data_IF_436848163308
#
_entry.id   IF_436848163308
#
_cell.length_a   1.000
_cell.length_b   1.000
_cell.length_c   1.000
_cell.angle_alpha   90.00
_cell.angle_beta   90.00
_cell.angle_gamma   90.00
#
_symmetry.space_group_name_H-M   'P 1'
#
loop_
_entity.id
_entity.type
_entity.pdbx_description
1 polymer ?
#
# COMPACT_ATOMS: atom_id res chain seq x y z
N UNK A 1 20.03 -14.19 -3.83
CA UNK A 1 19.59 -13.01 -4.44
C UNK A 1 19.98 -11.40 -4.01
N UNK A 2 19.75 -11.48 -2.65
CA UNK A 2 20.37 -10.28 -1.90
C UNK A 2 21.66 -9.63 -2.28
N UNK A 3 22.65 -10.13 -1.93
CA UNK A 3 23.67 -10.36 -1.92
C UNK A 3 24.39 -9.85 -3.85
N UNK A 4 23.53 -10.83 -4.60
CA UNK A 4 23.93 -10.35 -6.74
C UNK A 4 22.84 -9.51 -6.67
N UNK A 5 22.33 -8.77 -5.97
CA UNK A 5 21.55 -7.44 -6.20
C UNK A 5 21.97 -6.02 -5.75
N UNK A 6 23.25 -6.35 -4.24
CA UNK A 6 23.47 -5.31 -3.86
C UNK A 6 24.80 -5.12 -4.67
N UNK A 7 25.56 -6.50 -5.37
CA UNK A 7 26.84 -6.44 -6.50
C UNK A 7 26.68 -5.81 -8.13
N UNK A 8 25.53 -5.66 -8.40
CA UNK A 8 24.92 -5.52 -9.44
C UNK A 8 24.14 -3.92 -9.71
N UNK A 9 23.76 -3.25 -8.64
CA UNK A 9 22.65 -2.41 -8.05
C UNK A 9 21.59 -2.76 -8.86
N UNK A 10 21.17 -3.52 -8.97
CA UNK A 10 19.91 -4.11 -9.85
C UNK A 10 18.97 -3.92 -9.30
N UNK A 11 17.58 -2.87 -9.26
CA UNK A 11 16.55 -2.67 -8.77
C UNK A 11 15.48 -3.95 -8.58
N UNK A 12 15.65 -4.84 -9.62
CA UNK A 12 15.03 -5.55 -10.45
C UNK A 12 15.04 -6.76 -9.41
N UNK A 13 16.46 -6.72 -9.44
CA UNK A 13 16.78 -8.13 -7.68
C UNK A 13 16.41 -7.92 -6.87
N UNK A 14 17.06 -6.76 -6.54
CA UNK A 14 15.50 -5.97 -4.94
C UNK A 14 14.86 -6.57 -5.02
N UNK A 15 13.66 -5.97 -5.66
CA UNK A 15 12.44 -6.41 -5.26
C UNK A 15 11.94 -7.69 -5.55
N UNK A 16 12.88 -8.26 -6.06
CA UNK A 16 12.35 -10.25 -6.34
C UNK A 16 12.54 -10.51 -4.75
N UNK A 17 14.09 -10.11 -4.16
CA UNK A 17 14.37 -10.59 -3.00
C UNK A 17 13.59 -9.93 -1.52
N UNK A 18 12.68 -9.21 -1.94
CA UNK A 18 11.72 -8.22 -1.02
C UNK A 18 10.62 -9.31 -0.67
N UNK A 19 9.99 -9.65 -2.29
CA UNK A 19 8.75 -10.48 -2.59
C UNK A 19 9.84 -11.93 -1.99
N UNK A 20 10.46 -12.40 -2.08
CA UNK A 20 11.21 -14.12 -1.45
C UNK A 20 11.32 -13.58 -0.14
N UNK A 21 11.43 -12.35 0.94
CA UNK A 21 11.02 -12.56 2.00
C UNK A 21 10.15 -12.08 2.66
N UNK A 22 8.93 -11.62 2.26
CA UNK A 22 7.69 -11.38 2.49
C UNK A 22 6.57 -12.49 2.50
N UNK A 23 7.48 -13.36 0.71
CA UNK A 23 6.86 -14.45 0.66
C UNK A 23 7.39 -15.92 1.73
N UNK A 24 8.39 -15.65 2.19
CA UNK A 24 8.91 -16.69 3.24
C UNK A 24 8.23 -16.23 5.02
N UNK A 25 8.08 -15.04 5.34
CA UNK A 25 6.99 -14.79 6.16
C UNK A 25 5.54 -15.17 5.98
N UNK A 26 5.30 -15.61 4.44
CA UNK A 26 3.86 -16.03 4.98
C UNK A 26 2.94 -15.16 4.26
N UNK A 27 3.10 -14.30 3.52
CA UNK A 27 2.62 -13.35 2.10
C UNK A 27 2.90 -14.20 1.24
N UNK A 28 1.22 -14.59 0.73
CA UNK A 28 1.26 -14.79 -0.80
C UNK A 28 0.22 -14.05 -1.42
N UNK A 29 0.85 -13.99 -3.21
CA UNK A 29 0.01 -13.66 -4.09
C UNK A 29 -0.23 -14.81 -4.90
N UNK A 30 -1.55 -15.44 -5.14
CA UNK A 30 -2.01 -16.41 -5.76
C UNK A 30 -3.15 -15.77 -7.36
N UNK A 31 -2.59 -16.35 -8.25
CA UNK A 31 -3.47 -15.72 -9.42
C UNK A 31 -4.33 -17.22 -9.35
N UNK A 32 -5.59 -16.82 -9.41
CA UNK A 32 -6.88 -17.88 -9.92
C UNK A 32 -8.04 -17.07 -10.59
N UNK A 33 -8.17 -17.64 -11.79
CA UNK A 33 -8.91 -17.41 -13.04
C UNK A 33 -8.25 -16.08 -13.52
N UNK A 34 -9.93 -15.37 -13.35
CA UNK A 34 -9.28 -13.61 -13.75
C UNK A 34 -8.86 -12.73 -12.69
N UNK A 35 -8.33 -13.24 -10.93
CA UNK A 35 -8.04 -12.53 -10.28
C UNK A 35 -7.28 -12.80 -9.29
N UNK A 36 -6.61 -12.21 -8.37
CA UNK A 36 -5.45 -12.33 -8.07
C UNK A 36 -6.06 -12.97 -6.42
N UNK A 37 -5.63 -13.72 -5.63
CA UNK A 37 -6.14 -14.00 -4.20
C UNK A 37 -4.41 -13.43 -3.16
N UNK A 38 -4.72 -12.51 -2.13
CA UNK A 38 -3.32 -11.43 -1.75
C UNK A 38 -3.60 -11.78 -0.39
N UNK A 39 -2.87 -12.63 0.55
CA UNK A 39 -3.15 -12.59 1.74
C UNK A 39 -2.04 -13.28 2.64
N UNK A 40 -2.20 -14.11 3.92
CA UNK A 40 -1.68 -14.85 4.78
C UNK A 40 -2.27 -16.58 5.05
N UNK A 41 -1.29 -17.32 5.26
CA UNK A 41 -1.93 -18.68 5.90
C UNK A 41 -2.65 -18.82 7.28
N UNK A 42 -2.39 -17.49 8.06
CA UNK A 42 -2.60 -17.63 9.52
C UNK A 42 -2.77 -15.93 9.95
N UNK A 43 -2.85 -15.70 10.92
CA UNK A 43 -2.99 -14.85 11.98
C UNK A 43 -1.31 -14.48 12.36
N UNK A 44 -0.89 -15.53 13.00
CA UNK A 44 0.68 -15.23 13.17
C UNK A 44 1.26 -14.44 12.05
N UNK A 45 1.38 -15.63 10.69
CA UNK A 45 2.12 -14.99 9.82
C UNK A 45 1.31 -13.38 9.11
N UNK A 46 0.12 -13.19 9.62
CA UNK A 46 -0.08 -12.16 9.32
C UNK A 46 1.08 -10.89 9.98
N UNK A 47 1.13 -10.80 11.54
CA UNK A 47 1.59 -10.32 12.19
C UNK A 47 3.12 -10.34 12.52
N UNK A 48 3.11 -11.29 11.99
CA UNK A 48 4.96 -11.36 11.79
C UNK A 48 5.59 -10.37 10.64
N UNK A 49 5.07 -10.55 9.57
CA UNK A 49 5.07 -10.02 8.62
C UNK A 49 5.03 -8.11 8.54
N UNK A 50 3.93 -8.23 9.10
CA UNK A 50 3.54 -6.62 9.44
C UNK A 50 4.03 -5.91 10.53
N UNK A 51 5.12 -6.61 11.41
CA UNK A 51 5.95 -6.51 12.07
C UNK A 51 7.49 -6.44 11.30
N UNK A 52 7.73 -7.54 10.69
CA UNK A 52 8.67 -6.56 10.04
C UNK A 52 8.48 -5.89 8.53
N UNK A 53 7.59 -5.69 8.29
CA UNK A 53 7.32 -4.43 7.45
C UNK A 53 7.67 -3.32 7.98
N UNK A 54 7.47 -3.36 8.84
CA UNK A 54 6.98 -1.86 9.88
C UNK A 54 8.86 -1.17 10.44
N UNK A 55 9.32 -2.99 10.69
CA UNK A 55 10.91 -2.62 11.22
C UNK A 55 12.04 -2.32 10.00
N UNK A 56 11.30 -2.77 8.62
CA UNK A 56 12.47 -2.54 7.43
C UNK A 56 11.87 -0.99 6.89
N UNK A 57 10.26 -0.81 6.97
CA UNK A 57 10.04 1.23 6.37
C UNK A 57 10.38 2.35 7.74
N UNK A 58 10.49 1.73 8.75
CA UNK A 58 10.97 2.78 10.07
C UNK A 58 12.40 2.95 9.71
N UNK A 59 13.18 2.76 9.20
CA UNK A 59 14.61 2.95 9.04
C UNK A 59 15.26 3.57 7.56
N UNK A 60 14.31 3.49 6.92
CA UNK A 60 13.87 3.70 5.82
C UNK A 60 13.55 5.04 5.81
N UNK A 61 12.52 5.07 6.20
CA UNK A 61 12.06 6.35 6.21
C UNK A 61 12.72 7.64 7.43
N UNK A 62 13.20 7.09 8.46
CA UNK A 62 14.24 7.78 9.36
C UNK A 62 15.91 7.97 8.38
N UNK A 63 16.17 7.04 7.87
CA UNK A 63 17.51 7.36 6.80
C UNK A 63 17.12 8.53 5.96
N UNK A 64 15.67 8.10 5.22
CA UNK A 64 15.35 9.72 4.14
C UNK A 64 15.25 10.75 5.05
N UNK A 65 14.46 10.95 6.28
CA UNK A 65 14.42 11.95 6.69
C UNK A 65 15.79 12.95 7.08
N UNK A 66 16.18 11.87 7.23
CA UNK A 66 17.97 12.47 8.09
C UNK A 66 18.61 12.83 6.58
N UNK A 67 17.91 12.57 5.36
CA UNK A 67 18.81 13.12 3.91
C UNK A 67 19.80 12.31 3.17
N UNK A 68 20.52 10.78 4.81
CA UNK A 68 20.94 9.84 4.43
C UNK A 68 20.49 8.87 3.35
N UNK A 69 20.92 8.11 2.23
CA UNK A 69 20.75 7.55 1.31
C UNK A 69 21.86 6.39 0.97
N UNK A 70 22.07 5.46 2.01
CA UNK A 70 23.54 4.47 1.82
C UNK A 70 23.27 4.00 0.56
N UNK A 71 24.27 3.48 -0.26
CA UNK A 71 24.38 3.32 -1.54
C UNK A 71 23.64 1.92 -1.55
N UNK A 72 24.47 0.83 -0.41
CA UNK A 72 23.42 -0.12 -0.83
C UNK A 72 22.44 -0.67 -0.22
N UNK A 73 22.11 0.14 -0.03
CA UNK A 73 20.14 0.41 0.01
C UNK A 73 19.47 0.28 -1.26
N UNK A 74 20.04 1.33 -1.78
CA UNK A 74 19.48 1.76 -3.33
C UNK A 74 18.87 0.72 -4.33
N UNK A 75 19.05 -0.64 -4.08
CA UNK A 75 18.57 -1.70 -5.21
C UNK A 75 17.43 -2.43 -4.63
N UNK A 76 17.16 -2.43 -3.00
CA UNK A 76 16.29 -2.33 -2.22
C UNK A 76 15.26 -1.54 -1.80
N UNK A 77 15.50 -0.36 -2.33
CA UNK A 77 14.51 0.45 -1.82
C UNK A 77 12.99 0.41 -2.17
N UNK A 78 13.27 0.02 -3.49
CA UNK A 78 11.83 -0.28 -4.60
C UNK A 78 10.57 -1.21 -3.53
N UNK A 79 12.05 -2.74 -3.31
CA UNK A 79 11.21 -3.61 -3.14
C UNK A 79 10.36 -3.28 -1.80
N UNK A 80 11.37 -3.00 -0.63
CA UNK A 80 10.81 -2.74 0.59
C UNK A 80 9.60 -1.89 0.39
N UNK A 81 9.75 -0.72 -0.20
CA UNK A 81 8.84 0.23 -0.06
C UNK A 81 7.58 -0.25 -0.48
N UNK A 82 7.31 -1.19 -1.71
CA UNK A 82 6.65 -1.80 -2.05
C UNK A 82 5.75 -2.70 -1.34
N UNK A 83 6.66 -3.75 -1.31
CA UNK A 83 5.95 -4.61 -0.32
C UNK A 83 5.80 -4.47 0.95
N UNK A 84 6.80 -4.01 1.57
CA UNK A 84 6.39 -3.19 3.19
C UNK A 84 5.30 -2.35 3.33
N UNK A 85 4.79 -1.37 2.33
CA UNK A 85 3.91 -0.75 2.03
C UNK A 85 2.29 -1.88 2.19
N UNK A 86 2.67 -2.46 1.17
CA UNK A 86 1.24 -3.12 0.79
C UNK A 86 1.16 -3.92 2.00
N UNK A 87 2.11 -5.13 2.33
CA UNK A 87 2.29 -5.97 3.46
C UNK A 87 1.52 -5.57 5.13
N UNK A 88 2.30 -4.35 5.27
CA UNK A 88 1.53 -3.11 6.42
C UNK A 88 0.39 -3.02 6.51
N UNK A 89 -0.17 -2.46 5.62
CA UNK A 89 -1.39 -1.93 5.22
C UNK A 89 -2.41 -2.50 4.98
N UNK A 90 -2.34 -3.51 4.22
CA UNK A 90 -3.21 -4.68 4.15
C UNK A 90 -3.39 -5.75 5.38
N UNK A 91 -2.18 -5.67 6.15
CA UNK A 91 -2.46 -6.87 7.52
C UNK A 91 -3.42 -5.86 8.25
N UNK A 92 -3.14 -4.34 8.62
CA UNK A 92 -3.48 -3.34 9.10
C UNK A 92 -5.53 -3.24 9.01
N UNK A 93 -5.66 -3.30 7.64
CA UNK A 93 -6.80 -3.39 6.74
C UNK A 93 -7.37 -4.98 7.57
N UNK A 94 -7.47 -5.78 7.33
CA UNK A 94 -7.94 -6.94 7.49
C UNK A 94 -8.12 -7.09 9.00
N UNK A 95 -7.23 -6.91 9.93
CA UNK A 95 -7.45 -5.93 11.56
C UNK A 95 -8.68 -5.12 11.64
N UNK A 96 -8.19 -3.84 11.24
CA UNK A 96 -9.31 -3.05 11.39
C UNK A 96 -11.05 -3.65 10.63
N UNK A 97 -11.50 -4.48 10.12
CA UNK A 97 -12.32 -5.13 10.14
C UNK A 97 -13.22 -5.57 11.39
N UNK A 98 -14.34 -5.43 11.37
CA UNK A 98 -15.44 -5.87 12.23
C UNK A 98 -15.72 -7.00 11.94
N UNK A 99 -15.47 -7.74 10.25
CA UNK A 99 -15.62 -9.20 10.58
C UNK A 99 -14.69 -9.83 11.10
N UNK A 100 -13.51 -9.52 11.17
CA UNK A 100 -11.76 -10.09 11.63
C UNK A 100 -12.77 -10.46 13.27
N UNK A 101 -12.70 -9.49 13.92
CA UNK A 101 -13.17 -9.54 15.30
C UNK A 101 -14.27 -9.82 15.58
N UNK A 102 -15.14 -10.48 14.96
CA UNK A 102 -16.89 -11.00 14.97
C UNK A 102 -17.03 -12.47 15.31
N UNK A 103 -15.66 -13.08 14.29
CA UNK A 103 -15.13 -14.28 14.63
C UNK A 103 -14.61 -14.98 16.25
N UNK A 104 -13.89 -14.03 16.69
CA UNK A 104 -12.97 -14.68 17.76
C UNK A 104 -12.97 -14.92 19.30
N UNK A 105 -14.08 -13.93 19.82
CA UNK A 105 -14.40 -13.43 21.37
C UNK A 105 -15.48 -12.82 21.59
N UNK A 106 -16.05 -12.36 23.12
CA UNK A 106 -16.75 -12.50 23.93
C UNK A 106 -17.00 -10.60 24.14
N UNK A 107 -18.61 -10.26 24.11
CA UNK A 107 -19.22 -8.87 23.16
C UNK A 107 -18.81 -8.00 24.53
N UNK A 108 -18.24 -7.54 25.47
CA UNK A 108 -17.67 -5.76 25.66
C UNK A 108 -16.39 -5.27 25.56
N UNK A 109 -15.37 -6.47 25.93
CA UNK A 109 -14.25 -6.32 25.61
C UNK A 109 -14.16 -5.79 24.03
N UNK A 110 -14.43 -5.92 23.08
CA UNK A 110 -14.63 -5.92 21.75
C UNK A 110 -14.62 -4.54 21.31
N UNK A 111 -15.68 -3.28 21.60
CA UNK A 111 -15.65 -2.47 21.35
C UNK A 111 -14.29 -1.27 21.66
N UNK A 112 -13.49 -1.65 22.98
CA UNK A 112 -12.62 -0.36 23.23
C UNK A 112 -11.34 -1.29 22.29
N UNK A 113 -11.30 -2.20 22.00
CA UNK A 113 -10.17 -3.29 20.93
C UNK A 113 -10.79 -2.85 19.71
N UNK A 114 -11.80 -2.78 18.89
CA UNK A 114 -12.09 -2.01 17.69
C UNK A 114 -12.10 -0.64 17.50
N UNK A 115 -12.07 -0.09 18.20
CA UNK A 115 -11.49 1.69 18.02
C UNK A 115 -10.55 1.97 18.43
N UNK A 116 -9.32 0.79 19.21
CA UNK A 116 -8.10 1.13 18.72
C UNK A 116 -7.31 0.58 17.82
N UNK A 117 -7.91 -0.29 17.58
CA UNK A 117 -7.01 -1.38 16.45
C UNK A 117 -7.86 0.25 14.80
N UNK A 118 -8.37 0.64 14.95
CA UNK A 118 -9.07 1.57 13.55
C UNK A 118 -8.15 2.65 13.59
N UNK A 119 -7.87 3.30 15.02
CA UNK A 119 -7.89 4.72 15.65
C UNK A 119 -5.84 4.38 15.49
N UNK A 120 -5.22 3.37 15.64
CA UNK A 120 -4.33 2.86 14.89
C UNK A 120 -3.78 2.86 13.21
N UNK A 121 -4.76 2.23 12.67
CA UNK A 121 -5.02 1.93 11.60
C UNK A 121 -5.08 3.07 10.68
N UNK A 122 -5.88 4.31 11.26
CA UNK A 122 -5.95 5.74 10.45
C UNK A 122 -4.80 6.39 10.61
N UNK A 123 -3.79 6.38 12.16
CA UNK A 123 -2.90 6.61 12.38
C UNK A 123 -2.02 6.17 11.33
N UNK A 124 -1.46 4.81 11.21
CA UNK A 124 -0.43 4.37 9.91
C UNK A 124 -1.07 5.20 8.39
N UNK A 125 -2.05 5.32 8.20
CA UNK A 125 -2.53 5.76 6.64
C UNK A 125 -2.39 7.24 7.08
N UNK A 126 -2.17 8.09 7.88
CA UNK A 126 -2.05 9.39 7.87
C UNK A 126 -0.31 9.57 7.61
N UNK A 127 0.07 8.47 8.34
CA UNK A 127 1.61 8.70 8.63
C UNK A 127 2.15 8.33 6.94
N UNK A 128 1.34 7.36 6.23
CA UNK A 128 1.95 6.83 4.97
C UNK A 128 2.01 7.78 4.53
N UNK A 129 0.71 8.78 4.36
CA UNK A 129 0.28 10.32 3.56
C UNK A 129 1.52 11.23 3.80
N UNK A 130 1.48 11.01 4.84
CA UNK A 130 2.32 12.31 5.46
C UNK A 130 3.97 12.02 5.42
N UNK A 131 4.52 11.03 5.70
CA UNK A 131 5.75 10.93 5.25
C UNK A 131 6.21 10.52 3.49
N UNK A 132 5.17 10.18 2.59
CA UNK A 132 5.14 10.11 1.31
C UNK A 132 5.13 11.70 0.97
N UNK A 133 4.78 12.80 1.14
CA UNK A 133 4.92 14.08 0.91
C UNK A 133 5.74 14.70 1.61
N UNK A 134 6.43 14.77 2.61
CA UNK A 134 7.28 15.63 3.50
C UNK A 134 8.73 14.93 2.93
N UNK A 135 8.47 13.56 2.71
CA UNK A 135 10.33 13.08 2.91
C UNK A 135 9.88 12.53 0.87
N UNK A 136 9.21 13.03 0.25
CA UNK A 136 9.19 12.72 -1.20
C UNK A 136 9.33 11.56 -1.48
N UNK A 137 8.51 10.67 -1.23
CA UNK A 137 8.57 9.35 -1.42
C UNK A 137 7.06 9.21 -2.07
N UNK A 138 6.97 8.99 -3.05
CA UNK A 138 5.74 9.15 -3.99
C UNK A 138 5.11 7.97 -3.56
N UNK A 139 5.71 6.63 -3.58
CA UNK A 139 5.41 5.11 -3.99
C UNK A 139 4.46 4.80 -2.37
N UNK A 140 5.16 5.52 -0.93
CA UNK A 140 4.44 5.63 0.09
C UNK A 140 3.12 6.34 0.24
N UNK A 141 3.13 7.72 -0.13
CA UNK A 141 1.88 8.27 -0.56
C UNK A 141 0.78 7.79 -1.39
N UNK A 142 1.02 7.52 -2.67
CA UNK A 142 0.21 6.67 -3.68
C UNK A 142 -0.39 5.26 -2.67
N UNK A 143 0.10 4.14 -1.72
CA UNK A 143 0.05 3.57 -1.16
C UNK A 143 -1.00 3.78 -0.47
N UNK A 144 -0.72 4.78 0.54
CA UNK A 144 -1.47 5.40 1.59
C UNK A 144 -2.75 5.71 1.10
N UNK A 145 -2.69 6.18 0.08
CA UNK A 145 -3.92 6.92 -0.77
C UNK A 145 -4.96 5.69 -0.84
N UNK A 146 -4.02 4.52 -1.25
CA UNK A 146 -4.84 3.44 -2.50
C UNK A 146 -5.32 2.48 -0.82
N UNK A 147 -5.08 1.96 0.46
CA UNK A 147 -5.44 2.15 1.14
C UNK A 147 -5.86 2.72 1.94
N UNK A 148 -6.25 4.15 2.45
CA UNK A 148 -7.23 4.74 2.69
C UNK A 148 -8.45 4.84 1.89
N UNK A 149 -8.70 4.92 0.41
CA UNK A 149 -9.83 4.67 -0.17
C UNK A 149 -10.45 2.89 0.01
N UNK A 150 -9.19 2.14 0.08
CA UNK A 150 -10.20 0.73 0.38
C UNK A 150 -10.64 0.78 2.10
N UNK A 151 -9.79 1.41 3.09
CA UNK A 151 -10.23 1.75 4.35
C UNK A 151 -11.66 2.40 4.70
N UNK A 152 -11.66 3.49 3.67
CA UNK A 152 -12.74 4.03 3.72
C UNK A 152 -14.45 3.04 2.98
N UNK A 153 -14.07 2.85 2.06
CA UNK A 153 -14.95 1.48 1.31
C UNK A 153 -15.51 0.47 2.46
N UNK A 154 -14.29 0.23 3.27
CA UNK A 154 -14.49 -1.31 3.94
C UNK A 154 -15.25 -0.73 5.31
N UNK A 155 -15.47 0.45 5.52
CA UNK A 155 -16.03 1.10 7.14
C UNK A 155 -17.63 1.76 6.32
N UNK A 156 -17.55 1.82 5.32
CA UNK A 156 -18.87 2.40 4.29
C UNK A 156 -19.61 1.07 4.64
N UNK A 157 -19.12 0.16 4.19
CA UNK A 157 -19.84 -1.68 4.34
C UNK A 157 -20.32 -1.88 5.47
N UNK A 158 -19.28 -1.57 6.32
CA UNK A 158 -19.41 -2.02 7.31
C UNK A 158 -20.34 -1.35 8.44
N UNK A 159 -20.47 0.26 8.15
CA UNK A 159 -22.06 0.65 8.39
C UNK A 159 -22.99 0.30 7.94
N UNK A 160 -23.56 -0.07 6.41
CA UNK A 160 -24.56 -0.50 6.29
C UNK A 160 -24.87 -1.55 6.42
N UNK A 161 -23.94 -2.20 7.08
CA UNK A 161 -23.95 -3.69 7.52
C UNK A 161 -24.92 -3.88 8.77
N UNK A 162 -23.91 -3.18 9.52
CA UNK A 162 -24.69 -2.30 11.08
C UNK A 162 -26.06 -2.32 11.08
N UNK A 163 -26.38 -1.22 9.76
CA UNK A 163 -27.97 -0.39 10.18
C UNK A 163 -28.74 -1.47 9.30
N UNK A 164 -28.65 -2.62 9.34
CA UNK A 164 -29.49 -3.71 8.57
C UNK A 164 -30.19 -2.96 7.48
N UNK A 165 -29.79 -1.52 7.05
CA UNK A 165 -30.72 -1.25 5.71
C UNK A 165 -29.93 -1.55 4.18
N UNK A 166 -30.66 -2.18 3.51
CA UNK A 166 -30.49 -2.70 2.10
C UNK A 166 -29.98 -1.40 1.36
N UNK A 167 -30.93 -0.29 1.43
CA UNK A 167 -30.62 0.94 0.49
C UNK A 167 -29.06 1.15 1.04
N UNK A 168 -28.85 1.49 1.95
CA UNK A 168 -27.54 2.17 2.24
C UNK A 168 -26.33 1.29 0.93
N UNK A 169 -26.52 0.04 1.24
CA UNK A 169 -25.56 -0.25 0.18
C UNK A 169 -25.46 -0.53 -1.30
N UNK A 170 -26.88 -0.19 -1.66
CA UNK A 170 -27.28 0.24 -2.98
C UNK A 170 -26.79 1.60 -3.13
N UNK A 171 -27.00 2.72 -2.52
CA UNK A 171 -26.59 4.13 -3.03
C UNK A 171 -25.07 4.46 -2.58
N UNK A 172 -23.92 3.36 -2.10
CA UNK A 172 -22.77 3.07 -1.74
C UNK A 172 -22.16 2.34 -2.90
N UNK A 173 -22.72 1.51 -3.49
CA UNK A 173 -22.55 0.72 -4.94
C UNK A 173 -22.56 1.78 -6.00
N UNK A 174 -23.26 2.72 -6.01
CA UNK A 174 -24.00 3.22 -6.85
C UNK A 174 -22.81 4.61 -7.23
N UNK A 175 -22.79 5.12 -5.57
CA UNK A 175 -21.54 6.11 -5.80
C UNK A 175 -20.28 5.69 -6.09
N UNK A 176 -19.96 4.69 -5.84
CA UNK A 176 -18.45 4.16 -5.82
C UNK A 176 -18.30 3.90 -7.54
N UNK A 177 -19.51 3.66 -8.15
CA UNK A 177 -19.73 3.17 -9.52
C UNK A 177 -19.51 4.90 -10.31
N UNK A 178 -20.39 5.41 -10.18
CA UNK A 178 -20.20 6.95 -11.02
C UNK A 178 -18.79 7.71 -10.14
N UNK A 179 -18.20 7.74 -8.76
CA UNK A 179 -16.16 7.80 -8.46
C UNK A 179 -15.73 7.14 -9.49
N UNK A 180 -15.60 5.74 -9.79
CA UNK A 180 -14.65 5.21 -10.61
C UNK A 180 -15.23 5.86 -12.02
N UNK A 181 -16.21 6.06 -12.61
CA UNK A 181 -16.62 6.50 -13.84
C UNK A 181 -15.73 7.95 -14.28
N UNK A 182 -16.17 9.03 -13.22
CA UNK A 182 -15.21 10.17 -12.93
C UNK A 182 -13.62 9.46 -13.40
N UNK A 183 -13.17 8.91 -12.22
CA UNK A 183 -11.77 8.70 -12.38
C UNK A 183 -11.55 8.25 -13.67
N UNK A 184 -12.09 7.69 -14.94
CA UNK A 184 -11.94 6.70 -15.71
C UNK A 184 -11.58 8.50 -16.67
N UNK A 185 -12.78 8.82 -16.37
CA UNK A 185 -13.04 10.13 -17.60
C UNK A 185 -12.05 11.21 -17.23
N UNK A 186 -11.49 11.32 -16.40
CA UNK A 186 -10.47 12.12 -15.71
C UNK A 186 -9.10 11.85 -16.54
N UNK A 187 -8.68 10.27 -15.85
CA UNK A 187 -7.69 9.78 -16.80
C UNK A 187 -7.76 9.82 -18.30
N UNK A 188 -8.85 9.96 -19.09
CA UNK A 188 -8.69 9.71 -20.47
C UNK A 188 -8.53 11.40 -21.02
N UNK A 189 -8.90 12.01 -20.25
CA UNK A 189 -8.64 13.74 -20.39
C UNK A 189 -7.70 13.94 -19.92
N UNK A 190 -6.50 13.53 -19.06
CA UNK A 190 -5.71 13.99 -18.79
C UNK A 190 -3.83 12.85 -19.12
N UNK A 191 -3.97 12.52 -20.36
CA UNK A 191 -2.95 11.27 -20.91
C UNK A 191 -1.72 12.19 -19.65
N UNK A 192 -0.95 13.07 -20.02
CA UNK A 192 0.03 13.46 -19.06
C UNK A 192 -0.01 12.95 -18.11
N UNK A 193 -0.50 13.42 -16.74
CA UNK A 193 -0.78 12.21 -16.02
C UNK A 193 -1.07 11.35 -15.37
N UNK A 194 -1.31 10.40 -16.45
CA UNK A 194 -1.11 8.81 -16.26
C UNK A 194 0.20 8.68 -16.77
N UNK A 195 0.81 9.29 -17.73
CA UNK A 195 2.77 9.00 -17.80
C UNK A 195 3.68 9.49 -16.98
N UNK A 196 3.28 10.52 -16.30
CA UNK A 196 3.79 10.72 -14.99
C UNK A 196 3.63 9.98 -13.51
N UNK A 197 2.66 9.41 -13.83
CA UNK A 197 2.04 8.48 -12.92
C UNK A 197 3.04 6.82 -12.18
N UNK A 198 3.04 6.35 -13.98
CA UNK A 198 3.90 5.71 -14.33
C UNK A 198 4.89 5.53 -14.70
N UNK A 199 5.96 6.92 -14.54
CA UNK A 199 7.40 7.29 -14.33
C UNK A 199 7.98 6.78 -15.72
N UNK A 200 7.48 6.56 -16.65
CA UNK A 200 7.77 7.03 -18.29
C UNK A 200 8.43 8.38 -18.60
N UNK A 201 8.18 9.22 -17.84
CA UNK A 201 8.96 10.72 -17.95
C UNK A 201 10.19 11.08 -17.69
N UNK A 202 11.08 10.14 -16.53
CA UNK A 202 12.10 10.53 -15.86
C UNK A 202 13.34 9.62 -16.50
N UNK A 203 13.10 8.90 -17.33
CA UNK A 203 14.41 7.88 -17.70
C UNK A 203 14.15 7.34 -18.84
N UNK A 204 13.30 7.49 -19.76
CA UNK A 204 13.17 6.75 -20.80
C UNK A 204 13.13 8.07 -22.49
N UNK A 205 12.90 9.00 -21.90
CA UNK A 205 13.25 10.18 -23.28
C UNK A 205 14.36 10.38 -22.89
N UNK A 206 15.52 10.48 -23.77
CA UNK A 206 16.92 11.62 -23.77
C UNK A 206 16.26 12.89 -22.93
N UNK A 207 16.71 14.09 -22.67
CA UNK A 207 16.49 15.25 -22.26
C UNK A 207 16.70 16.02 -23.90
N UNK A 208 15.32 17.19 -24.26
CA UNK A 208 15.35 17.42 -25.65
C UNK A 208 16.78 18.03 -25.85
N UNK A 209 17.61 17.62 -26.73
CA UNK A 209 18.92 18.37 -27.48
C UNK A 209 17.99 19.74 -27.80
N UNK A 210 19.07 20.27 -26.39
CA UNK A 210 18.54 21.79 -26.74
C UNK A 210 19.26 22.17 -28.41
N UNK A 211 18.38 22.69 -29.19
CA UNK A 211 18.47 23.52 -30.34
C UNK A 211 19.67 24.21 -29.97
N UNK A 212 20.89 23.59 -30.59
CA UNK A 212 22.55 24.54 -30.74
C UNK A 212 21.81 25.43 -31.72
N UNK A 213 21.44 26.65 -31.53
CA UNK A 213 21.07 28.24 -32.28
C UNK A 213 22.98 28.01 -32.79
N UNK A 214 22.72 27.95 -34.07
CA UNK A 214 24.05 28.04 -34.72
C UNK A 214 24.08 29.93 -34.78
#
# INVERSE_FOLDING_TARGET
>A
MGASAARHGSQLLGLLSAAAAFSALGFQVVPFGLGWFIGWQNDDAMLNSAAAAAALLAPVMALRAAGLTPPWLLPFRLGVSVFGSVCLLLAGLIRSSVFALSATRGSSLRMAEFVCVNAAYAAILAAFMAAGALLGMPSLQASGTTFLFLYASEKAWELAYQVKDARALWVLGFAASVAMWRVGLFLSSHPGWLASVIGVGDGLLPPPQGTQAA
#
